data_IF_501824876487
#
_entry.id   IF_501824876487
#
_cell.length_a   1.000
_cell.length_b   1.000
_cell.length_c   1.000
_cell.angle_alpha   90.00
_cell.angle_beta   90.00
_cell.angle_gamma   90.00
#
_symmetry.space_group_name_H-M   'P 1'
#
loop_
_entity.id
_entity.type
_entity.pdbx_description
1 polymer ?
#
# COMPACT_ATOMS: atom_id res chain seq x y z
N UNK A 1 -3.81 10.78 13.44
CA UNK A 1 -4.96 10.08 12.98
C UNK A 1 -5.48 9.04 14.62
N UNK A 2 -6.69 8.75 14.57
CA UNK A 2 -6.68 7.76 15.65
C UNK A 2 -7.39 6.30 15.25
N UNK A 3 -7.04 5.80 16.23
CA UNK A 3 -6.82 3.89 16.01
C UNK A 3 -7.83 3.38 14.43
N UNK A 4 -9.14 4.04 15.20
CA UNK A 4 -10.34 3.70 13.77
C UNK A 4 -9.64 3.88 12.59
N UNK A 5 -8.62 5.44 12.15
CA UNK A 5 -8.19 4.99 10.80
C UNK A 5 -6.71 4.19 10.37
N UNK A 6 -6.12 4.38 11.38
CA UNK A 6 -4.89 3.61 11.13
C UNK A 6 -5.67 2.13 10.86
N UNK A 7 -6.26 1.39 11.55
CA UNK A 7 -7.09 -0.05 10.98
C UNK A 7 -7.98 -0.03 9.61
N UNK A 8 -8.56 1.09 9.24
CA UNK A 8 -9.37 1.38 7.98
C UNK A 8 -8.27 1.69 7.00
N UNK A 9 -7.14 2.36 7.18
CA UNK A 9 -5.91 2.59 5.99
C UNK A 9 -5.55 1.03 6.12
N UNK A 10 -4.69 0.18 7.03
CA UNK A 10 -4.35 -0.73 6.86
C UNK A 10 -4.85 -1.67 6.24
N UNK A 11 -6.62 -1.69 6.64
CA UNK A 11 -7.15 -2.66 5.88
C UNK A 11 -7.62 -2.43 4.26
N UNK A 12 -7.43 -1.03 3.89
CA UNK A 12 -7.60 -0.30 2.24
C UNK A 12 -5.86 -0.96 1.99
N UNK A 13 -4.88 -1.00 2.44
CA UNK A 13 -3.50 -1.10 1.51
C UNK A 13 -3.47 -2.25 1.54
N UNK A 14 -4.45 -3.46 2.51
CA UNK A 14 -4.52 -4.81 2.31
C UNK A 14 -4.82 -5.55 1.17
N UNK A 15 -6.39 -4.90 0.87
CA UNK A 15 -7.03 -4.66 -0.51
C UNK A 15 -6.13 -4.07 -1.40
N UNK A 16 -5.25 -3.03 -1.77
CA UNK A 16 -4.32 -2.84 -2.91
C UNK A 16 -3.94 -3.69 -2.49
N UNK A 17 -2.96 -4.70 -1.95
CA UNK A 17 -1.94 -5.54 -2.57
C UNK A 17 -2.31 -6.77 -2.36
N UNK A 18 -3.74 -7.27 -2.42
CA UNK A 18 -4.31 -8.19 -3.08
C UNK A 18 -4.59 -7.70 -4.57
N UNK A 19 -4.24 -6.92 -4.52
CA UNK A 19 -5.09 -6.28 -6.27
C UNK A 19 -3.40 -6.20 -7.38
N UNK A 20 -2.43 -6.08 -6.39
CA UNK A 20 -1.11 -5.78 -7.03
C UNK A 20 -0.87 -7.05 -7.49
N UNK A 21 -0.94 -8.38 -6.18
CA UNK A 21 -0.36 -9.75 -6.53
C UNK A 21 -1.38 -9.93 -7.29
N UNK A 22 -2.64 -10.10 -7.62
CA UNK A 22 -3.63 -10.44 -8.73
C UNK A 22 -3.11 -10.02 -10.22
N UNK A 23 -2.57 -8.72 -10.40
CA UNK A 23 -1.93 -8.32 -11.50
C UNK A 23 -0.67 -8.37 -11.93
N UNK A 24 -0.23 -9.09 -10.58
CA UNK A 24 1.76 -9.69 -11.27
C UNK A 24 1.31 -10.58 -11.69
N UNK A 25 0.28 -11.66 -11.28
CA UNK A 25 -0.16 -12.95 -11.66
C UNK A 25 -0.59 -12.79 -13.01
N UNK A 26 -1.32 -11.88 -13.73
CA UNK A 26 -1.95 -11.73 -15.31
C UNK A 26 -0.55 -11.72 -16.00
N UNK A 27 0.46 -10.52 -15.52
CA UNK A 27 1.87 -10.55 -15.78
C UNK A 27 2.59 -11.89 -16.05
N UNK A 28 2.80 -12.75 -14.72
CA UNK A 28 3.53 -13.73 -15.10
C UNK A 28 2.76 -14.80 -16.03
N UNK A 29 1.33 -14.86 -16.10
CA UNK A 29 0.91 -15.66 -17.53
C UNK A 29 1.21 -15.17 -18.57
N UNK A 30 0.87 -13.97 -18.83
CA UNK A 30 1.46 -13.11 -19.84
C UNK A 30 3.23 -13.83 -20.76
N UNK A 31 3.82 -13.48 -19.58
CA UNK A 31 4.88 -13.64 -20.21
C UNK A 31 5.53 -15.30 -20.28
N UNK A 32 5.20 -16.12 -19.41
CA UNK A 32 5.28 -17.29 -19.27
C UNK A 32 4.48 -18.51 -19.82
N UNK A 33 3.55 -18.11 -20.35
CA UNK A 33 2.18 -18.92 -21.45
C UNK A 33 2.56 -18.42 -23.21
N UNK A 34 3.09 -17.06 -22.90
CA UNK A 34 3.41 -16.89 -23.99
C UNK A 34 2.57 -16.00 -25.15
N UNK A 35 1.57 -15.57 -24.83
CA UNK A 35 1.30 -14.39 -25.50
C UNK A 35 1.97 -13.32 -25.84
N UNK A 36 2.35 -13.55 -27.43
CA UNK A 36 2.51 -12.96 -28.34
C UNK A 36 2.45 -11.02 -28.46
N UNK A 37 1.28 -10.69 -27.62
CA UNK A 37 0.95 -9.18 -28.00
C UNK A 37 0.67 -9.13 -26.83
N UNK A 38 1.74 -7.34 -26.99
CA UNK A 38 1.72 -6.76 -25.68
C UNK A 38 0.52 -6.14 -25.33
N UNK A 39 -0.20 -5.61 -26.49
CA UNK A 39 -1.73 -4.39 -26.28
C UNK A 39 -3.10 -5.04 -25.15
N UNK A 40 -2.92 -6.56 -25.64
CA UNK A 40 -3.74 -7.10 -24.30
C UNK A 40 -3.50 -6.66 -22.84
N UNK A 41 -2.22 -6.63 -22.50
CA UNK A 41 -2.04 -6.32 -21.04
C UNK A 41 -1.51 -4.26 -20.70
N UNK A 42 -1.68 -3.75 -21.29
CA UNK A 42 -1.02 -2.34 -21.28
C UNK A 42 -2.54 -1.69 -20.23
N UNK A 43 -3.52 -2.05 -20.07
CA UNK A 43 -4.35 -1.93 -19.25
C UNK A 43 -3.93 -1.77 -17.36
N UNK A 44 -3.43 -3.26 -17.94
CA UNK A 44 -2.74 -4.01 -16.51
C UNK A 44 -1.76 -3.13 -16.19
N UNK A 45 -0.81 -2.94 -17.02
CA UNK A 45 0.61 -2.41 -16.38
C UNK A 45 0.50 -1.19 -16.26
N UNK A 46 -0.38 -0.38 -16.67
CA UNK A 46 -1.08 1.07 -16.69
C UNK A 46 -1.60 1.02 -14.66
N UNK A 47 -2.60 -0.02 -14.70
CA UNK A 47 -3.39 0.23 -13.42
C UNK A 47 -2.33 -0.48 -12.17
N UNK A 48 -1.52 -1.28 -12.91
CA UNK A 48 -0.70 -1.71 -11.79
C UNK A 48 0.61 -0.55 -11.45
N UNK A 49 0.92 0.05 -12.27
CA UNK A 49 1.89 1.40 -11.53
C UNK A 49 1.16 2.22 -11.03
N UNK A 50 0.22 2.78 -11.32
CA UNK A 50 -1.00 3.48 -10.61
C UNK A 50 -1.50 2.75 -8.76
N UNK A 51 -1.88 1.72 -9.14
CA UNK A 51 -1.92 1.48 -7.80
C UNK A 51 -0.26 1.06 -7.16
N UNK A 52 0.36 0.69 -7.22
CA UNK A 52 1.98 0.38 -6.86
C UNK A 52 2.40 2.24 -5.82
N UNK A 53 2.08 2.64 -7.09
CA UNK A 53 2.07 4.39 -6.48
C UNK A 53 2.06 4.58 -5.40
N UNK A 54 0.40 4.81 -5.32
CA UNK A 54 -0.48 5.08 -4.53
C UNK A 54 -0.71 4.40 -3.40
N UNK A 55 -0.37 2.61 -3.54
CA UNK A 55 0.33 2.01 -1.84
C UNK A 55 1.46 2.43 -1.61
N UNK A 56 2.54 2.61 -1.99
CA UNK A 56 3.90 3.57 -1.59
C UNK A 56 3.27 4.39 -0.73
N UNK A 57 2.57 5.71 -1.15
CA UNK A 57 2.44 6.74 -0.68
C UNK A 57 1.49 6.42 0.29
N UNK A 58 0.44 5.75 0.35
CA UNK A 58 -0.26 5.62 1.36
C UNK A 58 0.19 4.58 2.99
N UNK A 59 1.00 4.18 2.34
CA UNK A 59 2.37 3.65 3.23
C UNK A 59 3.44 4.41 4.32
N UNK A 60 3.55 5.43 3.01
CA UNK A 60 4.45 6.29 3.89
C UNK A 60 3.65 7.39 4.22
N UNK A 61 2.35 7.95 4.11
CA UNK A 61 1.72 8.53 5.07
C UNK A 61 1.60 8.06 6.23
N UNK A 62 0.47 6.57 6.12
CA UNK A 62 0.93 5.85 7.77
C UNK A 62 1.56 5.75 8.69
N UNK A 63 3.02 5.51 7.94
CA UNK A 63 4.53 5.58 9.04
C UNK A 63 4.15 6.59 9.28
N UNK A 64 4.30 7.82 8.79
CA UNK A 64 4.91 9.45 8.90
C UNK A 64 3.53 9.66 9.99
N UNK A 65 2.06 9.62 10.18
CA UNK A 65 1.45 10.06 11.04
C UNK A 65 1.55 8.79 12.19
N UNK A 66 2.12 8.06 12.49
CA UNK A 66 1.77 6.93 13.62
C UNK A 66 3.39 7.52 14.18
N UNK A 67 4.52 8.05 13.21
CA UNK A 67 5.67 8.55 14.23
C UNK A 67 5.65 9.96 14.89
N UNK A 68 4.78 10.94 14.22
CA UNK A 68 4.53 11.58 14.68
C UNK A 68 3.57 12.01 16.01
N UNK A 69 2.51 11.28 15.83
CA UNK A 69 1.61 10.64 17.15
C UNK A 69 2.77 10.32 18.44
N UNK A 70 3.63 9.64 18.02
CA UNK A 70 4.46 8.84 19.34
C UNK A 70 5.28 9.60 19.41
N UNK A 71 5.60 10.94 18.88
CA UNK A 71 6.58 11.72 19.64
C UNK A 71 5.99 12.69 19.68
N UNK A 72 4.10 13.31 19.81
CA UNK A 72 4.18 13.80 20.78
C UNK A 72 3.38 13.48 21.89
N UNK A 73 3.47 12.45 22.07
CA UNK A 73 3.12 11.21 23.33
C UNK A 73 4.06 11.96 24.40
N UNK A 74 3.73 12.88 25.42
CA UNK A 74 4.70 13.13 25.84
C UNK A 74 5.58 12.58 26.97
N UNK A 75 7.02 12.73 26.80
CA UNK A 75 7.61 12.02 28.35
C UNK A 75 7.25 12.54 29.47
N UNK A 76 5.91 12.56 29.69
CA UNK A 76 5.28 13.20 30.97
C UNK A 76 4.91 12.49 31.96
N UNK A 77 5.33 10.89 31.81
CA UNK A 77 4.93 9.88 32.75
C UNK A 77 6.65 9.52 33.80
N UNK A 78 7.53 10.01 33.22
CA UNK A 78 8.82 9.83 34.22
C UNK A 78 9.55 10.84 35.30
N UNK A 79 8.68 12.09 35.77
CA UNK A 79 8.66 12.88 36.79
C UNK A 79 7.92 13.16 37.61
N UNK A 80 7.00 11.96 37.73
CA UNK A 80 6.18 12.40 38.68
C UNK A 80 5.45 10.82 39.14
N UNK A 81 6.66 10.23 40.18
CA UNK A 81 6.68 9.31 40.92
C UNK A 81 7.59 9.34 42.25
#
# INVERSE_FOLDING_TARGET
MSIREIASTIEELSYDARTIDSIQQVFFQAIFRGETTTESFDWAFDAFGKLTFSFSNKMAQLRDDIYERMSEEPSEKIMKS
#
